data_IF_401241483123
#
_entry.id   IF_401241483123
#
_cell.length_a   1.000
_cell.length_b   1.000
_cell.length_c   1.000
_cell.angle_alpha   90.00
_cell.angle_beta   90.00
_cell.angle_gamma   90.00
#
_symmetry.space_group_name_H-M   'P 1'
#
loop_
_entity.id
_entity.type
_entity.pdbx_description
1 polymer ?
#
# COMPACT_ATOMS: atom_id res chain seq x y z
N UNK A 1 28.36 -30.75 65.59
CA UNK A 1 26.87 -29.94 65.84
C UNK A 1 26.35 -29.48 65.08
N UNK A 2 25.57 -29.80 64.09
CA UNK A 2 24.08 -29.67 63.87
C UNK A 2 24.15 -28.09 64.10
N UNK A 3 23.36 -27.16 63.02
CA UNK A 3 22.34 -27.40 61.69
C UNK A 3 22.43 -26.60 60.82
N UNK A 4 22.28 -27.12 59.81
CA UNK A 4 20.80 -26.77 59.01
C UNK A 4 20.64 -25.03 58.28
N UNK A 5 20.46 -25.19 57.00
CA UNK A 5 19.76 -24.56 56.01
C UNK A 5 19.43 -23.05 56.27
N UNK A 6 19.57 -22.21 55.31
CA UNK A 6 18.22 -21.18 54.77
C UNK A 6 18.72 -21.65 53.35
N UNK A 7 17.88 -21.98 52.30
CA UNK A 7 17.81 -21.40 51.06
C UNK A 7 17.14 -19.91 50.85
N UNK A 8 18.08 -19.31 49.57
CA UNK A 8 17.34 -18.06 49.15
C UNK A 8 17.84 -18.73 47.10
N UNK A 9 17.22 -19.16 46.56
CA UNK A 9 16.41 -18.73 45.62
C UNK A 9 16.32 -16.99 45.22
N UNK A 10 17.19 -17.43 43.76
CA UNK A 10 17.72 -16.25 43.17
C UNK A 10 17.99 -17.05 41.70
N UNK A 11 15.84 -17.60 41.21
CA UNK A 11 16.14 -17.49 40.10
C UNK A 11 16.69 -16.12 39.14
N UNK A 12 18.07 -16.40 38.57
CA UNK A 12 18.84 -15.83 37.28
C UNK A 12 17.73 -15.40 36.15
N UNK A 13 16.66 -14.54 35.94
CA UNK A 13 16.04 -14.27 34.71
C UNK A 13 16.84 -14.43 34.27
N UNK A 14 17.95 -14.88 33.15
CA UNK A 14 17.76 -14.63 32.09
C UNK A 14 17.15 -13.96 31.16
N UNK A 15 16.46 -13.04 31.07
CA UNK A 15 15.97 -12.48 29.60
C UNK A 15 16.99 -12.18 29.13
N UNK A 16 17.00 -13.72 28.10
CA UNK A 16 17.82 -13.58 26.68
C UNK A 16 16.96 -12.45 25.84
N UNK A 17 17.55 -11.68 25.75
CA UNK A 17 17.36 -10.78 25.08
C UNK A 17 16.90 -10.55 23.24
N UNK A 18 15.46 -11.18 23.25
CA UNK A 18 15.25 -11.85 21.86
C UNK A 18 15.53 -10.16 21.16
N UNK A 19 16.32 -10.41 19.99
CA UNK A 19 16.79 -9.00 19.37
C UNK A 19 15.56 -9.03 17.98
N UNK A 20 14.53 -8.89 18.17
CA UNK A 20 13.35 -8.89 17.22
C UNK A 20 13.75 -8.02 16.24
N UNK A 21 13.94 -8.05 14.88
CA UNK A 21 13.77 -7.24 13.89
C UNK A 21 12.37 -6.71 13.34
N UNK A 22 12.00 -5.58 13.76
CA UNK A 22 10.57 -5.46 13.82
C UNK A 22 10.61 -4.20 12.46
N UNK A 23 9.72 -4.54 11.19
CA UNK A 23 9.04 -3.79 10.36
C UNK A 23 8.23 -3.63 10.22
N UNK A 24 7.84 -2.22 9.91
CA UNK A 24 6.94 -1.34 9.59
C UNK A 24 6.96 -0.95 8.00
N UNK A 25 5.65 -0.59 7.30
CA UNK A 25 5.24 -0.44 5.88
C UNK A 25 4.35 1.06 6.20
N UNK A 26 4.92 1.97 6.05
CA UNK A 26 3.96 3.26 6.03
C UNK A 26 4.04 3.98 4.47
N UNK A 27 3.11 4.22 4.64
CA UNK A 27 2.71 4.75 3.15
C UNK A 27 2.52 6.51 3.24
N UNK A 28 3.18 7.70 4.33
CA UNK A 28 3.88 8.56 4.71
C UNK A 28 4.24 8.89 5.62
N UNK A 29 5.68 8.47 5.39
CA UNK A 29 6.60 7.85 6.60
C UNK A 29 7.11 9.76 7.33
N UNK A 30 6.71 10.70 6.82
CA UNK A 30 7.08 12.57 6.99
C UNK A 30 6.00 12.69 8.22
N UNK A 31 4.59 12.33 8.48
CA UNK A 31 3.91 12.50 9.10
C UNK A 31 4.27 11.71 10.54
N UNK A 32 5.34 11.20 10.31
CA UNK A 32 5.18 10.16 12.04
C UNK A 32 6.20 11.04 12.51
N UNK A 33 5.54 11.56 14.25
CA UNK A 33 6.22 11.97 15.01
C UNK A 33 7.82 11.96 15.32
N UNK A 34 8.05 12.72 15.34
CA UNK A 34 10.42 12.44 15.71
C UNK A 34 10.61 11.62 16.01
N UNK A 35 9.86 11.13 17.68
CA UNK A 35 10.58 10.38 18.46
C UNK A 35 10.36 8.75 17.70
N UNK A 36 9.42 8.41 17.56
CA UNK A 36 8.87 7.37 16.44
C UNK A 36 10.09 7.27 15.56
N UNK A 37 10.28 8.23 14.42
CA UNK A 37 11.14 8.49 13.41
C UNK A 37 12.46 7.85 13.87
N UNK A 38 12.93 8.49 15.21
CA UNK A 38 14.41 8.06 15.93
C UNK A 38 14.40 6.60 15.99
N UNK A 39 13.40 6.12 16.25
CA UNK A 39 13.29 4.59 16.47
C UNK A 39 13.54 3.25 15.19
N UNK A 40 13.29 3.95 14.34
CA UNK A 40 14.29 3.40 12.86
C UNK A 40 15.37 3.45 12.64
N UNK A 41 16.56 2.22 12.94
CA UNK A 41 17.37 2.17 12.06
C UNK A 41 18.11 2.53 11.02
N UNK A 42 17.02 1.80 9.96
CA UNK A 42 17.04 1.59 8.03
C UNK A 42 15.65 2.33 8.28
N UNK A 43 15.90 2.82 6.84
CA UNK A 43 14.32 3.92 5.93
C UNK A 43 14.76 3.44 5.10
N UNK A 44 14.00 2.48 4.26
CA UNK A 44 14.03 2.63 2.89
C UNK A 44 12.82 3.19 2.35
N UNK A 45 13.31 4.00 0.93
CA UNK A 45 11.36 4.63 0.05
C UNK A 45 11.48 3.78 -0.93
N UNK A 46 9.78 3.75 -1.36
CA UNK A 46 10.25 3.27 -2.74
C UNK A 46 9.61 4.16 -3.43
N UNK A 47 10.06 4.36 -4.58
CA UNK A 47 10.06 5.45 -5.62
C UNK A 47 9.05 5.24 -6.51
N UNK A 48 8.49 5.69 -7.67
CA UNK A 48 8.60 5.82 -8.84
C UNK A 48 9.43 4.83 -9.66
N UNK A 49 9.20 3.61 -10.42
CA UNK A 49 10.07 2.84 -11.43
C UNK A 49 10.81 3.77 -12.30
N UNK A 50 12.03 3.56 -12.47
CA UNK A 50 13.30 3.93 -13.85
C UNK A 50 12.18 3.42 -14.94
N UNK A 51 12.46 4.20 -16.45
CA UNK A 51 12.00 3.20 -17.25
C UNK A 51 12.58 1.54 -17.53
N UNK A 52 13.76 1.55 -17.46
CA UNK A 52 14.38 0.07 -17.46
C UNK A 52 13.37 -0.91 -16.43
N UNK A 53 13.05 -0.51 -15.60
CA UNK A 53 12.69 -0.99 -14.49
C UNK A 53 11.50 -1.86 -15.30
N UNK A 54 10.32 -0.30 -15.42
CA UNK A 54 9.29 -0.80 -16.11
C UNK A 54 9.37 -1.91 -17.46
N UNK A 55 10.04 -1.60 -18.20
CA UNK A 55 10.38 -2.37 -19.67
C UNK A 55 10.60 -3.93 -19.35
N UNK A 56 11.91 -4.07 -17.69
CA UNK A 56 12.34 -5.32 -17.28
C UNK A 56 10.71 -6.27 -16.83
N UNK A 57 9.84 -5.00 -16.15
CA UNK A 57 8.43 -5.60 -15.27
C UNK A 57 8.23 -6.23 -16.47
N UNK A 58 7.45 -5.55 -17.37
CA UNK A 58 6.72 -5.56 -18.15
C UNK A 58 6.83 -6.89 -18.96
N UNK A 59 8.26 -7.32 -19.21
CA UNK A 59 8.61 -8.60 -19.91
C UNK A 59 8.71 -9.82 -19.11
N UNK A 60 9.06 -9.33 -17.72
CA UNK A 60 8.49 -10.51 -17.09
C UNK A 60 7.06 -10.71 -16.09
N UNK A 61 6.21 -9.73 -16.49
CA UNK A 61 4.76 -10.01 -16.26
C UNK A 61 3.97 -10.51 -17.08
N UNK A 62 4.56 -9.98 -18.73
CA UNK A 62 3.28 -10.74 -19.95
C UNK A 62 4.17 -11.54 -20.56
N UNK A 63 5.31 -11.79 -20.26
CA UNK A 63 6.02 -12.51 -21.36
C UNK A 63 6.45 -11.99 -22.93
N UNK A 64 5.69 -10.48 -23.40
CA UNK A 64 5.96 -9.86 -24.34
C UNK A 64 7.11 -8.50 -24.01
N UNK A 65 7.86 -7.88 -25.15
CA UNK A 65 8.86 -7.19 -25.31
C UNK A 65 7.67 -5.66 -25.10
N UNK A 66 8.21 -4.34 -24.56
CA UNK A 66 7.73 -3.65 -24.57
C UNK A 66 7.72 -2.81 -26.29
N UNK A 67 6.40 -2.65 -26.59
CA UNK A 67 6.62 -1.85 -28.13
C UNK A 67 7.59 -0.98 -28.28
N UNK A 68 8.49 -0.51 -29.33
CA UNK A 68 9.20 -0.15 -29.65
C UNK A 68 8.71 1.66 -29.77
N UNK A 69 7.00 1.29 -30.53
CA UNK A 69 6.99 2.59 -31.08
C UNK A 69 6.02 3.35 -29.93
N UNK A 70 6.23 2.92 -28.45
CA UNK A 70 5.39 3.76 -26.97
C UNK A 70 6.59 4.02 -26.46
N UNK A 71 6.64 5.16 -26.05
CA UNK A 71 7.30 6.08 -25.33
C UNK A 71 7.34 5.16 -23.93
N UNK A 72 8.35 4.35 -22.77
CA UNK A 72 8.32 4.28 -21.40
C UNK A 72 8.43 5.60 -20.71
N UNK A 73 6.78 5.87 -20.33
CA UNK A 73 6.60 7.17 -19.04
C UNK A 73 7.25 7.19 -17.76
N UNK A 74 7.81 8.30 -17.10
CA UNK A 74 8.38 8.17 -15.50
C UNK A 74 6.77 7.75 -14.83
N UNK A 75 6.88 7.20 -13.52
CA UNK A 75 5.97 7.89 -12.80
C UNK A 75 5.26 6.08 -12.44
N UNK A 76 5.51 5.16 -13.65
CA UNK A 76 5.13 3.87 -13.71
C UNK A 76 5.87 3.02 -11.68
N UNK A 77 4.62 2.64 -11.26
CA UNK A 77 4.49 1.77 -10.31
C UNK A 77 4.16 0.55 -10.18
N UNK A 78 4.92 -0.71 -9.43
CA UNK A 78 4.78 -2.26 -10.01
C UNK A 78 3.16 -2.25 -9.60
N UNK A 79 2.28 -1.52 -8.72
CA UNK A 79 0.50 -1.15 -8.12
C UNK A 79 0.20 -1.00 -10.33
N UNK A 80 0.49 -0.41 -11.03
CA UNK A 80 0.03 -0.04 -12.20
C UNK A 80 -0.16 -1.25 -12.88
N UNK A 81 1.49 -1.93 -13.19
CA UNK A 81 1.40 -3.64 -13.92
C UNK A 81 0.18 -4.56 -13.12
N UNK A 82 0.29 -3.97 -11.87
CA UNK A 82 -0.57 -5.37 -10.87
C UNK A 82 -2.02 -5.39 -11.33
N UNK A 83 -2.34 -4.66 -11.47
CA UNK A 83 -3.74 -3.66 -12.04
C UNK A 83 -4.28 -4.33 -13.86
N UNK A 84 -3.15 -3.90 -14.26
CA UNK A 84 -3.38 -3.60 -16.26
C UNK A 84 -3.13 -5.42 -16.01
N UNK A 85 -2.14 -6.16 -15.33
CA UNK A 85 -1.92 -7.78 -15.67
C UNK A 85 -3.27 -8.15 -14.97
N UNK A 86 -3.99 -8.11 -13.89
CA UNK A 86 -5.58 -8.19 -13.61
C UNK A 86 -6.60 -8.17 -14.55
N UNK A 87 -6.82 -7.32 -15.32
CA UNK A 87 -7.08 -6.52 -16.10
C UNK A 87 -7.05 -7.53 -17.41
N UNK A 88 -5.99 -7.80 -18.05
CA UNK A 88 -5.20 -8.27 -19.25
C UNK A 88 -5.87 -9.99 -19.07
N UNK A 89 -5.70 -10.27 -18.02
CA UNK A 89 -6.06 -11.90 -17.47
C UNK A 89 -7.70 -11.67 -17.48
N UNK A 90 -8.42 -10.75 -16.78
CA UNK A 90 -10.16 -10.98 -16.86
C UNK A 90 -10.55 -11.15 -18.50
N UNK A 91 -9.90 -10.17 -19.24
CA UNK A 91 -10.24 -9.97 -20.37
C UNK A 91 -9.56 -11.33 -21.47
N UNK A 92 -8.84 -11.67 -21.07
CA UNK A 92 -8.07 -12.57 -22.17
C UNK A 92 -7.13 -12.01 -23.11
N UNK A 93 -6.82 -10.40 -23.22
CA UNK A 93 -5.98 -9.42 -23.71
C UNK A 93 -4.89 -9.93 -23.38
N UNK A 94 -3.82 -9.75 -24.89
CA UNK A 94 -2.50 -9.80 -24.84
C UNK A 94 -1.56 -8.79 -25.71
N UNK A 95 -2.75 -7.64 -26.68
CA UNK A 95 -2.02 -7.16 -27.50
C UNK A 95 -0.94 -6.02 -26.63
N UNK A 96 0.15 -5.90 -26.86
CA UNK A 96 1.30 -5.21 -26.16
C UNK A 96 1.16 -3.90 -26.05
N UNK A 97 0.40 -3.33 -27.11
CA UNK A 97 -0.30 -1.78 -27.56
C UNK A 97 -1.69 -1.60 -26.31
N UNK A 98 -2.45 -2.17 -26.26
CA UNK A 98 -3.53 -2.16 -25.50
C UNK A 98 -2.87 -2.29 -23.87
N UNK A 99 -2.21 -3.05 -23.83
CA UNK A 99 -1.73 -3.10 -22.51
C UNK A 99 -0.63 -1.88 -21.82
N UNK A 100 -0.27 -1.42 -22.73
CA UNK A 100 0.57 -0.51 -22.78
C UNK A 100 -0.37 1.15 -22.69
N UNK A 101 -1.48 1.14 -23.35
CA UNK A 101 -2.30 2.55 -23.50
C UNK A 101 -2.91 1.99 -21.95
N UNK A 102 -3.45 0.91 -21.23
CA UNK A 102 -3.67 0.82 -20.11
C UNK A 102 -2.90 1.39 -18.64
N UNK A 103 -1.22 0.59 -18.90
CA UNK A 103 -0.51 1.55 -18.22
C UNK A 103 -0.77 3.09 -17.83
N UNK A 104 -0.80 4.04 -19.37
CA UNK A 104 -1.04 5.18 -19.46
C UNK A 104 -2.35 5.87 -18.81
N UNK A 105 -3.50 4.80 -18.70
CA UNK A 105 -4.54 5.32 -18.38
C UNK A 105 -4.70 5.24 -16.84
N UNK A 106 -3.53 4.33 -16.42
CA UNK A 106 -3.88 4.25 -14.91
C UNK A 106 -2.69 5.26 -13.99
N UNK A 107 -1.47 5.59 -14.54
CA UNK A 107 -0.61 6.80 -14.77
C UNK A 107 -1.35 7.82 -14.30
N UNK A 108 -2.14 8.12 -15.46
CA UNK A 108 -3.11 9.44 -15.65
C UNK A 108 -3.90 9.47 -14.57
N UNK A 109 -4.64 8.03 -14.06
CA UNK A 109 -6.05 8.35 -13.24
C UNK A 109 -5.40 8.70 -12.00
N UNK A 110 -3.76 7.81 -11.37
CA UNK A 110 -3.58 8.52 -10.28
C UNK A 110 -3.25 10.34 -10.22
N UNK A 111 -2.36 10.31 -11.39
CA UNK A 111 -2.30 11.93 -11.81
C UNK A 111 -3.25 13.43 -11.70
N UNK A 112 -4.58 12.48 -12.02
CA UNK A 112 -6.12 12.95 -11.73
C UNK A 112 -6.99 13.11 -9.93
N UNK A 113 -6.48 11.89 -9.82
CA UNK A 113 -6.99 11.87 -8.17
C UNK A 113 -5.62 12.15 -7.31
N UNK A 114 -4.78 12.62 -7.30
CA UNK A 114 -3.84 13.21 -5.96
C UNK A 114 -4.44 14.53 -5.60
N UNK A 115 -5.86 14.82 -5.61
CA UNK A 115 -6.32 15.72 -4.84
C UNK A 115 -7.67 15.79 -4.11
N UNK A 116 -8.25 13.93 -4.34
CA UNK A 116 -9.21 13.20 -3.46
C UNK A 116 -9.11 13.00 -2.44
N UNK A 117 -9.57 13.85 -1.18
CA UNK A 117 -8.70 13.27 0.49
C UNK A 117 -9.04 11.99 0.28
N UNK A 118 -8.91 11.02 0.58
CA UNK A 118 -8.93 9.81 1.28
C UNK A 118 -9.22 9.99 2.66
N UNK A 119 -10.47 10.01 3.12
CA UNK A 119 -10.89 10.30 3.82
C UNK A 119 -12.22 10.13 4.24
N UNK A 120 -13.01 9.38 5.60
CA UNK A 120 -13.76 9.00 5.72
C UNK A 120 -14.83 10.62 5.86
N UNK A 121 -16.18 10.43 5.40
CA UNK A 121 -16.85 12.03 5.53
C UNK A 121 -16.76 11.86 6.95
N UNK A 122 -16.52 12.63 7.64
CA UNK A 122 -17.36 13.42 9.08
C UNK A 122 -18.49 13.66 8.11
N UNK A 123 -20.05 13.68 8.69
CA UNK A 123 -20.83 14.31 8.66
C UNK A 123 -20.77 15.60 9.60
N UNK A 124 -20.64 16.83 8.92
CA UNK A 124 -19.96 18.20 9.44
C UNK A 124 -21.46 18.30 10.61
N UNK A 125 -21.05 18.17 11.83
CA UNK A 125 -21.80 17.94 12.89
C UNK A 125 -22.22 19.58 12.85
N UNK A 126 -23.52 19.91 12.52
CA UNK A 126 -24.53 20.58 12.23
C UNK A 126 -25.70 21.18 11.21
N UNK A 127 -25.33 19.82 10.44
CA UNK A 127 -26.27 20.34 9.16
C UNK A 127 -27.60 18.74 9.73
N UNK A 128 -28.99 19.55 9.90
CA UNK A 128 -29.93 18.77 10.49
C UNK A 128 -30.56 17.65 9.28
N UNK A 129 -30.44 16.38 9.81
CA UNK A 129 -31.04 15.39 8.84
C UNK A 129 -32.12 15.64 8.40
N UNK A 130 -32.51 15.76 6.79
CA UNK A 130 -33.83 15.82 6.05
C UNK A 130 -34.74 14.97 6.38
N UNK A 131 -35.53 14.88 6.88
CA UNK A 131 -36.74 14.52 7.48
C UNK A 131 -37.17 13.12 6.64
N UNK A 132 -36.70 12.27 7.11
CA UNK A 132 -37.23 10.91 6.44
C UNK A 132 -38.68 10.81 6.06
N UNK A 133 -39.27 10.95 4.85
CA UNK A 133 -40.75 11.63 3.76
C UNK A 133 -40.59 9.65 4.22
N UNK A 134 -42.41 10.01 4.78
CA UNK A 134 -43.27 8.96 5.02
C UNK A 134 -43.71 7.96 3.78
N UNK A 135 -43.53 6.95 3.67
CA UNK A 135 -43.60 6.06 2.43
C UNK A 135 -45.24 6.06 2.90
N UNK A 136 -45.57 6.57 1.51
CA UNK A 136 -46.74 6.00 0.42
C UNK A 136 -47.62 4.35 0.71
N UNK A 137 -47.78 3.81 2.16
CA UNK A 137 -48.44 2.87 1.78
C UNK A 137 -49.71 3.36 1.26
N UNK A 138 -50.26 2.91 -0.02
CA UNK A 138 -51.58 2.52 0.20
C UNK A 138 -51.59 1.23 -1.37
N UNK A 139 -51.99 0.47 -0.23
CA UNK A 139 -52.62 -0.99 -1.28
C UNK A 139 -53.77 -0.72 -1.11
N UNK A 140 -54.33 -1.55 -2.26
CA UNK A 140 -56.02 -1.50 -3.09
C UNK A 140 -57.35 -0.58 -1.93
#
# INVERSE_FOLDING_TARGET
>A
MRDRILKRSGMRNQAVGREHDRRCKINLADNLDPATQRRFTIRAAFNAMTPAQAGKLFKARFDLDWPSEWPIHHGQTPGDFAVVAHRARLLAERDPAVLVRWLHDEIDARGGQARGTMGFHMPKTGEPSPPLSPSKQTAV
#
